data_IF_646302639838
#
_entry.id   IF_646302639838
#
_cell.length_a   1.000
_cell.length_b   1.000
_cell.length_c   1.000
_cell.angle_alpha   90.00
_cell.angle_beta   90.00
_cell.angle_gamma   90.00
#
_symmetry.space_group_name_H-M   'P 1'
#
loop_
_entity.id
_entity.type
_entity.pdbx_description
1 polymer ?
#
# COMPACT_ATOMS: atom_id res chain seq x y z
N UNK A 1 12.18 24.16 3.50
CA UNK A 1 11.44 23.25 2.57
C UNK A 1 10.47 22.73 2.95
N UNK A 2 8.79 23.06 3.09
CA UNK A 2 7.67 22.56 3.37
C UNK A 2 7.31 20.99 2.85
N UNK A 3 7.31 20.33 3.73
CA UNK A 3 6.85 18.78 2.78
C UNK A 3 5.24 18.80 2.82
N UNK A 4 5.79 18.57 1.05
CA UNK A 4 4.30 18.63 0.62
C UNK A 4 3.40 17.08 1.18
N UNK A 5 2.63 17.08 1.71
CA UNK A 5 1.60 16.02 1.77
C UNK A 5 0.24 15.65 1.33
N UNK A 6 -0.05 14.82 0.63
CA UNK A 6 -1.17 14.39 0.16
C UNK A 6 -1.99 14.05 1.14
N UNK A 7 -3.16 14.26 0.88
CA UNK A 7 -4.73 13.31 1.90
C UNK A 7 -5.53 13.07 1.28
N UNK A 8 -5.84 11.79 1.29
CA UNK A 8 -7.23 11.55 0.22
C UNK A 8 -8.19 10.54 1.18
N UNK A 9 -9.39 10.13 1.21
CA UNK A 9 -10.10 9.46 2.08
C UNK A 9 -11.42 9.19 0.67
N UNK A 10 -11.86 7.62 1.32
CA UNK A 10 -12.61 7.00 0.27
C UNK A 10 -13.49 6.34 1.56
N UNK A 11 -14.76 6.10 0.75
CA UNK A 11 -15.95 5.48 1.36
C UNK A 11 -16.53 4.52 0.77
N UNK A 12 -16.29 2.78 1.27
CA UNK A 12 -16.71 1.62 1.02
C UNK A 12 -17.39 0.88 1.72
N UNK A 13 -18.89 0.47 1.14
CA UNK A 13 -20.01 -0.13 1.52
C UNK A 13 -19.51 -1.71 1.97
N UNK A 14 -18.46 -2.11 2.68
CA UNK A 14 -18.10 -3.21 2.93
C UNK A 14 -17.77 -3.08 4.51
N UNK A 15 -17.39 -4.40 5.26
CA UNK A 15 -17.34 -4.38 6.18
C UNK A 15 -15.77 -4.17 6.57
N UNK A 16 -15.51 -3.43 7.73
CA UNK A 16 -14.37 -2.70 7.67
C UNK A 16 -12.74 -4.28 7.55
N UNK A 17 -13.15 -5.25 7.87
CA UNK A 17 -12.51 -6.80 7.89
C UNK A 17 -12.17 -6.78 6.23
N UNK A 18 -13.41 -7.29 5.28
CA UNK A 18 -13.49 -6.98 4.43
C UNK A 18 -12.43 -6.52 3.54
N UNK A 19 -12.31 -4.97 4.04
CA UNK A 19 -11.73 -3.83 2.96
C UNK A 19 -10.00 -4.09 3.62
N UNK A 20 -9.84 -4.59 4.90
CA UNK A 20 -8.84 -4.45 5.73
C UNK A 20 -7.87 -5.73 5.13
N UNK A 21 -8.57 -7.02 4.74
CA UNK A 21 -8.24 -8.16 3.98
C UNK A 21 -7.81 -8.46 2.36
N UNK A 22 -8.53 -7.43 1.44
CA UNK A 22 -7.83 -6.75 0.39
C UNK A 22 -7.11 -6.02 0.54
N UNK A 23 -6.97 -5.20 1.41
CA UNK A 23 -5.61 -4.20 1.54
C UNK A 23 -3.99 -5.29 1.87
N UNK A 24 -4.58 -6.17 2.43
CA UNK A 24 -3.09 -6.75 3.11
C UNK A 24 -2.86 -8.24 2.16
N UNK A 25 -3.98 -8.79 1.34
CA UNK A 25 -4.05 -9.84 0.52
C UNK A 25 -3.28 -9.29 -0.79
N UNK A 26 -2.16 -9.65 -1.07
CA UNK A 26 -1.63 -9.24 -2.85
C UNK A 26 -2.44 -9.51 -4.21
N UNK A 27 -3.20 -11.05 -3.85
CA UNK A 27 -4.69 -11.25 -4.88
C UNK A 27 -6.16 -10.32 -5.28
N UNK A 28 -5.94 -9.95 -4.25
CA UNK A 28 -7.10 -8.83 -3.69
C UNK A 28 -6.79 -7.70 -4.84
N UNK A 29 -5.85 -6.79 -3.61
CA UNK A 29 -4.74 -5.37 -4.48
C UNK A 29 -4.65 -5.70 -5.43
N UNK A 30 -4.07 -6.77 -6.49
CA UNK A 30 -4.02 -6.67 -7.99
C UNK A 30 -5.52 -6.20 -8.93
N UNK A 31 -6.33 -6.48 -8.14
CA UNK A 31 -7.20 -5.89 -9.18
C UNK A 31 -7.71 -4.35 -9.47
N UNK A 32 -7.15 -3.80 -8.32
CA UNK A 32 -7.00 -2.18 -8.08
C UNK A 32 -6.04 -1.33 -7.86
N UNK A 33 -5.06 -2.01 -7.92
CA UNK A 33 -3.70 -1.32 -7.50
C UNK A 33 -2.06 -1.82 -7.69
N UNK A 34 -1.97 -2.82 -7.49
CA UNK A 34 -0.98 -3.24 -8.06
C UNK A 34 -1.02 -4.29 -9.15
N UNK A 35 -0.23 -4.52 -10.20
CA UNK A 35 -0.21 -5.50 -11.07
C UNK A 35 0.26 -7.04 -10.47
N UNK A 36 1.46 -7.37 -9.26
CA UNK A 36 1.74 -8.62 -8.64
C UNK A 36 2.61 -8.22 -7.45
N UNK A 37 2.35 -8.81 -6.42
CA UNK A 37 2.73 -8.39 -5.35
C UNK A 37 3.26 -9.87 -4.54
N UNK A 38 4.25 -9.29 -4.36
CA UNK A 38 5.45 -10.72 -3.48
C UNK A 38 4.91 -11.40 -2.43
N UNK A 39 4.18 -10.80 -1.89
CA UNK A 39 3.45 -11.66 -0.56
C UNK A 39 2.20 -11.06 0.45
N UNK A 40 1.63 -11.50 1.20
CA UNK A 40 1.02 -11.10 2.21
C UNK A 40 1.74 -9.83 2.86
N UNK A 41 1.14 -8.48 3.39
CA UNK A 41 1.57 -7.61 3.79
C UNK A 41 1.45 -8.18 5.92
N UNK A 42 2.25 -8.40 6.12
CA UNK A 42 3.20 -8.68 7.71
C UNK A 42 3.93 -7.19 8.12
N UNK A 43 3.62 -7.01 9.12
CA UNK A 43 4.60 -5.76 9.92
C UNK A 43 5.85 -6.28 10.30
N UNK A 44 6.67 -5.41 9.96
CA UNK A 44 8.21 -5.55 9.51
C UNK A 44 8.48 -6.24 8.13
N UNK A 45 7.84 -6.86 7.74
CA UNK A 45 7.98 -7.45 6.28
C UNK A 45 8.40 -6.49 5.33
N UNK A 46 9.65 -6.74 4.46
CA UNK A 46 9.92 -6.16 3.36
C UNK A 46 9.22 -7.35 1.71
N UNK A 47 8.22 -6.25 0.97
CA UNK A 47 7.39 -6.85 0.02
C UNK A 47 7.89 -5.95 -1.19
N UNK A 48 7.45 -6.76 -2.11
CA UNK A 48 7.61 -6.25 -3.40
C UNK A 48 6.31 -5.59 -3.95
N UNK A 49 6.17 -4.70 -5.05
CA UNK A 49 5.17 -4.51 -5.62
C UNK A 49 5.43 -4.20 -7.10
N UNK A 50 4.75 -4.79 -7.79
CA UNK A 50 5.11 -4.33 -9.09
C UNK A 50 3.29 -3.87 -9.39
N UNK A 51 3.76 -2.66 -10.63
CA UNK A 51 2.76 -1.81 -11.23
C UNK A 51 2.34 -1.93 -12.86
N UNK A 52 1.39 -2.14 -13.05
CA UNK A 52 1.12 -2.28 -14.77
C UNK A 52 1.62 -1.26 -15.60
N UNK A 53 1.74 -0.02 -14.97
CA UNK A 53 2.03 1.23 -15.61
C UNK A 53 3.78 1.40 -15.73
N UNK A 54 3.68 0.48 -15.21
CA UNK A 54 5.72 0.88 -14.86
C UNK A 54 6.64 -0.43 -14.48
N UNK A 55 7.58 -0.63 -15.50
CA UNK A 55 8.14 -2.03 -15.53
C UNK A 55 9.49 -1.93 -14.51
N UNK A 56 8.46 -2.66 -13.43
CA UNK A 56 9.58 -2.66 -11.95
C UNK A 56 9.23 -2.97 -10.80
N UNK A 57 10.09 -3.91 -9.88
CA UNK A 57 9.45 -4.37 -8.76
C UNK A 57 9.72 -3.14 -7.74
N UNK A 58 8.75 -2.70 -7.05
CA UNK A 58 9.60 -1.81 -6.00
C UNK A 58 9.34 -2.60 -4.67
N UNK A 59 10.62 -2.31 -3.85
CA UNK A 59 9.96 -2.90 -2.55
C UNK A 59 9.64 -1.69 -1.29
N UNK A 60 9.20 -2.47 -0.81
CA UNK A 60 8.32 -1.83 0.24
C UNK A 60 7.90 -2.68 1.81
N UNK A 61 8.44 -1.25 3.02
CA UNK A 61 8.84 -2.13 3.99
C UNK A 61 7.16 -2.08 4.90
N UNK A 62 6.84 -3.02 5.91
CA UNK A 62 5.45 -2.44 5.94
C UNK A 62 6.05 -2.05 7.80
N UNK A 63 5.53 -0.80 8.08
CA UNK A 63 5.66 -0.63 9.19
C UNK A 63 5.04 -0.82 10.47
N UNK A 64 4.16 -1.35 10.25
CA UNK A 64 2.68 -1.30 11.37
C UNK A 64 1.23 -1.65 10.57
N UNK A 65 1.00 -3.15 11.04
CA UNK A 65 -0.34 -3.75 10.75
C UNK A 65 -0.83 -3.64 12.54
N UNK A 66 -2.15 -3.00 12.71
CA UNK A 66 -3.02 -3.22 13.08
C UNK A 66 -4.25 -3.79 13.41
N UNK A 67 -4.14 -4.91 13.31
CA UNK A 67 -5.94 -5.58 13.06
C UNK A 67 -6.82 -5.64 14.00
N UNK A 68 -7.14 -4.49 14.77
CA UNK A 68 -8.06 -4.47 16.13
C UNK A 68 -8.94 -3.96 15.58
N UNK A 69 -10.36 -4.59 16.29
CA UNK A 69 -11.72 -3.72 16.22
C UNK A 69 -12.18 -2.90 16.23
N UNK A 70 -11.86 -1.62 16.97
CA UNK A 70 -12.08 -0.13 17.22
C UNK A 70 -11.04 0.37 16.30
N UNK A 71 -9.84 0.09 15.77
CA UNK A 71 -9.42 1.15 15.01
C UNK A 71 -8.22 0.23 13.88
N UNK A 72 -9.02 -0.16 12.59
CA UNK A 72 -7.44 -1.22 11.77
C UNK A 72 -6.50 0.02 11.03
N UNK A 73 -5.52 0.31 11.36
CA UNK A 73 -4.47 1.33 10.89
C UNK A 73 -3.54 0.38 10.31
N UNK A 74 -3.09 0.60 9.05
CA UNK A 74 -2.47 0.17 8.06
C UNK A 74 -1.17 1.83 7.50
N UNK A 75 0.25 1.02 8.51
CA UNK A 75 1.29 1.97 8.26
C UNK A 75 2.28 1.56 7.21
N UNK A 76 2.47 1.61 5.96
CA UNK A 76 3.43 1.77 4.82
C UNK A 76 4.31 2.44 5.08
N UNK A 77 5.82 2.11 4.46
CA UNK A 77 6.62 3.37 4.23
C UNK A 77 6.90 3.07 3.04
N UNK A 78 7.35 3.09 1.66
CA UNK A 78 7.20 3.33 0.24
C UNK A 78 8.66 4.01 0.29
N UNK A 79 9.53 2.85 0.34
CA UNK A 79 10.97 3.41 0.17
C UNK A 79 11.45 3.30 -1.75
N UNK A 80 10.63 4.24 -2.33
CA UNK A 80 11.15 4.20 -3.93
C UNK A 80 12.28 5.01 -3.97
N UNK A 81 13.95 3.65 -3.72
CA UNK A 81 14.95 3.86 -4.08
C UNK A 81 15.27 4.38 -5.33
N UNK A 82 14.33 4.74 -6.45
CA UNK A 82 14.38 5.02 -7.62
C UNK A 82 14.23 6.60 -8.04
N UNK A 83 15.25 7.43 -8.47
CA UNK A 83 15.43 8.96 -8.64
C UNK A 83 14.03 9.27 -9.70
N UNK A 84 13.53 8.18 -10.26
CA UNK A 84 12.41 8.81 -11.27
C UNK A 84 10.97 9.05 -11.51
N UNK A 85 10.53 8.83 -9.75
CA UNK A 85 9.03 8.05 -9.09
C UNK A 85 8.98 9.75 -8.12
N UNK A 86 9.75 11.43 -8.59
CA UNK A 86 9.41 11.87 -7.51
C UNK A 86 8.34 12.52 -7.73
N UNK A 87 7.61 12.74 -8.89
CA UNK A 87 6.11 13.65 -9.65
C UNK A 87 5.44 12.97 -9.86
N UNK A 88 4.84 11.79 -8.85
CA UNK A 88 3.39 11.36 -8.93
C UNK A 88 2.79 11.58 -7.89
N UNK A 89 1.77 12.42 -7.76
CA UNK A 89 1.22 13.06 -6.46
C UNK A 89 -0.38 11.79 -6.80
N UNK A 90 -0.02 10.67 -6.13
CA UNK A 90 -1.19 10.18 -5.37
C UNK A 90 -2.14 10.11 -4.32
N UNK A 91 -3.11 10.98 -4.84
CA UNK A 91 -4.01 11.59 -3.84
C UNK A 91 -3.71 11.78 -2.49
#
# INVERSE_FOLDING_TARGET
MEKVTAKASIGIQKSVSEVFEAIVNPEIMQNYFISEGSGRMETHKEIFWSFPEFDGSYPLTTKEITPNEKKRRLICAFSIFSPILQNQSWF
#
